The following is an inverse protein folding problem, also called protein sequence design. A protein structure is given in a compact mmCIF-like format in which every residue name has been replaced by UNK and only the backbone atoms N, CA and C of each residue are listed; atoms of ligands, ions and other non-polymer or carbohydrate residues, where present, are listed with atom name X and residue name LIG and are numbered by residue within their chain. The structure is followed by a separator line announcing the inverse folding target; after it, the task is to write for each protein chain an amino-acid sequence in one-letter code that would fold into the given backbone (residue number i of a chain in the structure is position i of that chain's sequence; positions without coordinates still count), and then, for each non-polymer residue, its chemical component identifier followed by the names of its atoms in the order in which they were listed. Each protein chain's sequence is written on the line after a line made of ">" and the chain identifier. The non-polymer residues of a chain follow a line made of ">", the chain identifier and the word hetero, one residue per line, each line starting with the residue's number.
data_IF_319455464405
#
_entry.id   IF_319455464405
#
_cell.length_a   1.000
_cell.length_b   1.000
_cell.length_c   1.000
_cell.angle_alpha   90.00
_cell.angle_beta   90.00
_cell.angle_gamma   90.00
#
_symmetry.space_group_name_H-M   'P 1'
#
loop_
_entity.id
_entity.type
_entity.pdbx_description
1 polymer ?
#
# COMPACT_ATOMS: atom_id res chain seq x y z
N UNK A 1 -17.63 2.36 6.52
CA UNK A 1 -16.67 0.75 6.82
C UNK A 1 -17.25 -0.21 6.27
N UNK A 2 -16.69 -1.17 5.51
CA UNK A 2 -17.41 -2.31 4.93
C UNK A 2 -16.10 -3.24 4.07
N UNK A 3 -16.41 -4.46 3.67
CA UNK A 3 -15.94 -5.61 3.24
C UNK A 3 -15.55 -4.91 1.54
N UNK A 4 -14.84 -4.80 0.92
CA UNK A 4 -14.62 -4.34 -0.26
C UNK A 4 -13.28 -5.66 -1.02
N UNK A 5 -13.54 -6.05 -2.30
CA UNK A 5 -13.04 -7.40 -3.02
C UNK A 5 -12.21 -6.31 -4.65
N UNK A 6 -11.22 -6.79 -4.51
CA UNK A 6 -10.28 -6.35 -5.94
C UNK A 6 -9.29 -7.12 -5.88
N UNK A 7 -8.40 -7.06 -7.21
CA UNK A 7 -7.37 -7.82 -7.42
C UNK A 7 -6.19 -6.88 -7.74
N UNK A 8 -4.77 -7.36 -7.40
CA UNK A 8 -3.91 -6.52 -7.49
C UNK A 8 -3.37 -5.77 -8.43
N UNK A 9 -3.73 -6.14 -9.92
CA UNK A 9 -3.89 -5.45 -10.98
C UNK A 9 -4.37 -4.41 -11.18
N UNK A 10 -6.05 -4.44 -10.98
CA UNK A 10 -6.95 -3.26 -10.49
C UNK A 10 -6.83 -2.35 -9.44
N UNK A 11 -5.69 -3.09 -8.44
CA UNK A 11 -5.45 -1.83 -7.36
C UNK A 11 -4.45 -1.20 -8.01
N UNK A 12 -3.39 -1.10 -8.83
CA UNK A 12 -2.14 -0.39 -9.99
C UNK A 12 -2.44 0.81 -10.78
N UNK A 13 -2.57 1.51 -10.37
CA UNK A 13 -2.82 2.94 -11.49
C UNK A 13 -1.52 2.83 -12.29
N UNK A 14 -2.37 2.80 -13.76
CA UNK A 14 -1.31 2.84 -14.93
C UNK A 14 -0.75 4.47 -15.14
N UNK A 15 0.08 4.98 -13.78
CA UNK A 15 0.76 6.35 -14.56
C UNK A 15 1.85 5.93 -15.06
N UNK A 16 2.57 7.06 -16.18
CA UNK A 16 3.28 7.10 -17.34
C UNK A 16 4.47 7.27 -16.69
N UNK A 17 4.85 7.42 -15.73
CA UNK A 17 6.15 7.52 -14.67
C UNK A 17 5.53 6.35 -13.69
N UNK A 18 5.62 5.02 -13.62
CA UNK A 18 5.42 4.21 -12.37
C UNK A 18 5.92 4.75 -10.69
N UNK A 19 4.80 4.45 -10.00
CA UNK A 19 5.32 4.91 -9.04
C UNK A 19 4.14 3.89 -7.84
N UNK A 20 4.59 3.87 -6.53
CA UNK A 20 3.37 3.23 -5.40
C UNK A 20 2.38 4.01 -5.57
N UNK A 21 1.44 3.24 -5.41
CA UNK A 21 -0.33 3.68 -5.41
C UNK A 21 -1.03 2.78 -4.87
N UNK A 22 -2.15 2.52 -4.57
CA UNK A 22 -3.49 1.83 -4.13
C UNK A 22 -3.11 2.25 -2.82
N UNK A 23 -2.36 3.02 -1.86
CA UNK A 23 -2.56 2.71 -0.32
C UNK A 23 -4.16 2.64 0.39
N UNK A 24 -4.70 1.94 0.72
CA UNK A 24 -5.45 1.73 1.80
C UNK A 24 -5.69 2.35 3.67
N UNK A 25 -6.25 3.04 4.01
CA UNK A 25 -6.00 3.64 5.71
C UNK A 25 -7.18 3.16 6.27
N UNK A 26 -6.54 2.68 7.23
CA UNK A 26 -8.13 2.27 8.54
C UNK A 26 -8.55 1.34 8.19
N UNK A 27 -7.57 0.34 7.76
CA UNK A 27 -7.57 -1.80 7.21
C UNK A 27 -7.74 -2.30 8.59
N UNK A 28 -8.03 -2.77 9.41
CA UNK A 28 -8.56 -3.98 10.24
C UNK A 28 -8.23 -5.31 9.80
N UNK A 29 -8.25 -5.80 8.64
CA UNK A 29 -7.68 -7.06 8.39
C UNK A 29 -7.83 -6.91 6.27
N UNK A 30 -6.71 -7.84 5.98
CA UNK A 30 -6.71 -8.06 3.97
C UNK A 30 -6.52 -9.45 3.75
N UNK A 31 -7.15 -10.11 3.30
CA UNK A 31 -7.22 -11.48 2.81
C UNK A 31 -6.57 -11.24 1.38
N UNK A 32 -5.33 -12.35 0.93
CA UNK A 32 -4.65 -11.93 -0.09
C UNK A 32 -4.66 -13.79 -0.67
N UNK A 33 -4.70 -14.08 -1.63
CA UNK A 33 -5.07 -15.47 -2.11
C UNK A 33 -5.30 -15.48 -3.58
N UNK A 34 -5.09 -16.53 -4.11
CA UNK A 34 -5.01 -16.96 -5.05
C UNK A 34 -6.58 -17.66 -5.70
N UNK A 35 -6.33 -18.23 -6.79
CA UNK A 35 -7.62 -18.55 -7.33
C UNK A 35 -8.18 -19.96 -6.45
N UNK A 36 -7.47 -20.97 -5.86
CA UNK A 36 -7.19 -22.07 -5.42
C UNK A 36 -7.52 -21.91 -3.91
N UNK A 37 -7.70 -20.37 -3.42
CA UNK A 37 -8.40 -19.78 -2.14
C UNK A 37 -6.82 -20.02 -1.22
N UNK A 38 -5.74 -20.15 -1.62
CA UNK A 38 -4.41 -20.33 -0.51
C UNK A 38 -4.06 -19.07 -1.09
N UNK A 39 -3.83 -18.99 0.36
CA UNK A 39 -2.99 -17.30 0.82
C UNK A 39 -2.99 -17.05 2.07
N UNK A 40 -2.60 -15.62 2.35
CA UNK A 40 -2.45 -15.02 3.71
C UNK A 40 -3.54 -14.09 4.64
N UNK A 41 -4.21 -13.63 5.41
CA UNK A 41 -4.58 -13.26 5.89
C UNK A 41 -3.76 -12.22 6.93
N UNK A 42 -3.92 -10.87 6.76
CA UNK A 42 -3.56 -9.83 7.94
C UNK A 42 -4.37 -9.36 8.92
N UNK A 43 -4.40 -9.34 9.91
CA UNK A 43 -4.94 -8.50 11.13
C UNK A 43 -4.49 -7.82 11.82
N UNK A 44 -5.37 -6.77 11.73
CA UNK A 44 -5.16 -5.88 13.18
C UNK A 44 -5.38 -6.14 14.54
N UNK A 45 -3.90 -6.31 15.31
CA UNK A 45 -3.72 -6.44 16.41
C UNK A 45 -5.11 -5.49 17.31
N UNK A 46 -4.80 -4.62 17.43
CA UNK A 46 -5.37 -3.31 18.04
C UNK A 46 -5.62 -2.12 17.10
N UNK A 47 -4.46 -1.45 16.43
CA UNK A 47 -4.77 -0.33 16.05
C UNK A 47 -5.15 -1.04 14.05
N UNK A 48 -6.07 -0.04 13.89
CA UNK A 48 -5.79 -0.53 12.05
C UNK A 48 -4.38 0.44 11.47
N UNK A 49 -4.15 -0.73 10.43
CA UNK A 49 -2.89 -0.15 9.35
C UNK A 49 -3.14 0.21 8.09
N UNK A 50 -2.40 0.74 7.76
CA UNK A 50 -2.37 0.80 6.06
C UNK A 50 -1.96 0.02 5.29
N UNK A 51 -2.29 -0.34 4.23
CA UNK A 51 -1.57 -1.26 3.55
C UNK A 51 -1.93 -0.98 1.95
N UNK A 52 -1.06 -1.82 1.09
CA UNK A 52 -0.94 -1.89 -0.45
C UNK A 52 -0.89 -3.28 -1.21
N UNK A 53 -1.62 -3.53 -1.92
CA UNK A 53 -1.15 -4.45 -2.86
C UNK A 53 -1.13 -4.43 -3.89
N UNK A 54 0.08 -4.79 -5.03
CA UNK A 54 0.29 -4.37 -5.74
C UNK A 54 0.82 -5.59 -6.97
N UNK A 55 1.18 -5.15 -8.28
CA UNK A 55 1.49 -6.78 -8.85
C UNK A 55 3.45 -6.29 -9.10
N UNK A 56 3.36 -4.94 -8.56
CA UNK A 56 5.11 -5.21 -8.95
C UNK A 56 5.59 -4.31 -7.04
N UNK A 57 6.86 -4.82 -6.49
CA UNK A 57 7.83 -4.34 -5.40
C UNK A 57 7.94 -2.80 -6.09
N UNK A 58 8.21 -1.99 -4.94
CA UNK A 58 8.86 -0.36 -4.50
C UNK A 58 9.66 -0.16 -5.47
N UNK A 59 10.41 -1.35 -5.51
CA UNK A 59 12.28 -1.15 -6.27
C UNK A 59 12.07 -1.56 -7.68
N UNK A 60 10.80 -2.09 -7.95
CA UNK A 60 10.62 -2.26 -9.56
C UNK A 60 9.77 -0.99 -10.35
N UNK A 61 9.17 -0.46 -9.32
CA UNK A 61 8.38 0.79 -9.35
C UNK A 61 9.35 2.02 -9.56
N UNK A 62 10.18 2.21 -8.33
CA UNK A 62 11.04 2.69 -8.46
C UNK A 62 12.48 3.32 -9.62
N UNK A 63 12.77 1.71 -10.07
CA UNK A 63 13.55 1.85 -11.51
C UNK A 63 13.03 1.77 -12.78
N UNK A 64 11.73 1.85 -12.99
CA UNK A 64 11.30 2.41 -14.09
C UNK A 64 10.19 3.94 -14.50
N UNK A 65 11.45 4.22 -15.70
CA UNK A 65 10.99 5.79 -15.69
C UNK A 65 10.00 5.81 -16.82
N UNK A 66 9.64 4.60 -17.60
CA UNK A 66 8.13 4.43 -18.22
C UNK A 66 7.25 2.98 -17.87
N UNK A 67 5.81 2.93 -18.04
CA UNK A 67 5.33 1.90 -17.55
C UNK A 67 5.80 0.53 -18.47
N UNK A 68 6.20 0.69 -19.58
CA UNK A 68 6.99 -0.41 -20.89
C UNK A 68 7.92 -0.92 -20.45
N UNK A 69 8.57 -0.46 -19.16
CA UNK A 69 9.69 -0.86 -18.70
C UNK A 69 9.99 -2.06 -17.49
N UNK A 70 8.15 -1.67 -16.99
CA UNK A 70 7.87 -2.80 -16.18
C UNK A 70 7.78 -4.28 -16.49
N UNK A 71 8.79 -4.89 -15.55
CA UNK A 71 8.69 -6.57 -16.25
C UNK A 71 7.61 -7.17 -16.27
N UNK A 72 6.97 -8.65 -16.46
CA UNK A 72 5.87 -9.29 -16.52
C UNK A 72 5.90 -9.54 -15.25
N UNK A 73 4.46 -9.37 -14.44
CA UNK A 73 4.20 -9.14 -13.25
C UNK A 73 4.68 -10.32 -12.57
N UNK A 74 5.31 -11.19 -11.47
CA UNK A 74 5.63 -12.97 -10.89
C UNK A 74 4.93 -12.55 -9.54
N UNK A 75 4.70 -11.55 -9.10
CA UNK A 75 4.35 -11.49 -7.76
C UNK A 75 3.47 -10.78 -7.06
N UNK A 76 2.71 -11.09 -6.17
CA UNK A 76 1.60 -10.23 -5.62
C UNK A 76 2.54 -9.32 -4.24
N UNK A 77 2.87 -8.01 -4.32
CA UNK A 77 3.20 -7.69 -3.08
C UNK A 77 2.64 -7.15 -2.34
N UNK A 78 2.47 -7.33 -0.96
CA UNK A 78 1.70 -7.12 -0.01
C UNK A 78 2.63 -6.20 0.85
N UNK A 79 1.92 -4.46 1.43
CA UNK A 79 2.62 -3.40 2.01
C UNK A 79 1.92 -3.34 3.09
N UNK A 80 2.24 -3.89 4.50
CA UNK A 80 1.68 -3.12 5.40
C UNK A 80 2.26 -2.39 6.83
N UNK A 81 1.68 -0.73 6.85
CA UNK A 81 2.36 -0.25 7.04
C UNK A 81 1.82 0.50 8.49
N UNK A 82 2.08 1.12 9.51
CA UNK A 82 1.42 1.61 10.65
C UNK A 82 0.80 2.89 10.00
N UNK A 83 1.59 3.90 9.49
CA UNK A 83 0.52 4.70 9.01
C UNK A 83 1.63 5.51 7.40
N UNK A 84 1.33 5.96 6.80
CA UNK A 84 2.33 6.86 5.62
C UNK A 84 1.78 7.99 5.71
N UNK A 85 3.19 9.07 5.53
CA UNK A 85 3.10 10.46 5.54
C UNK A 85 2.48 10.95 4.34
N UNK A 86 1.68 11.70 4.66
CA UNK A 86 0.57 12.43 3.64
C UNK A 86 2.03 12.81 2.09
N UNK A 87 1.75 13.08 1.02
CA UNK A 87 2.11 13.90 -0.08
C UNK A 87 1.20 14.81 -0.53
N UNK A 88 1.93 16.23 -0.82
CA UNK A 88 1.56 17.61 -1.70
C UNK A 88 0.72 18.33 -0.18
N UNK A 89 0.52 19.40 -0.69
CA UNK A 89 -0.22 20.11 0.03
C UNK A 89 -1.80 21.06 -0.20
N UNK A 90 -1.60 22.30 -0.40
CA UNK A 90 -2.97 22.75 -0.85
C UNK A 90 -3.06 23.47 -2.51
N UNK A 91 -1.73 23.07 -3.14
CA UNK A 91 -1.50 23.03 -4.39
C UNK A 91 -0.67 22.05 -5.07
N UNK A 92 -0.32 21.95 -6.40
CA UNK A 92 0.71 20.99 -6.79
C UNK A 92 2.06 21.78 -7.40
N UNK A 93 2.33 23.09 -6.61
CA UNK A 93 3.56 23.61 -7.14
C UNK A 93 5.10 23.61 -5.52
N UNK A 94 4.24 22.85 -4.63
CA UNK A 94 5.21 22.53 -3.88
C UNK A 94 4.70 23.11 -2.53
N UNK A 95 3.45 23.38 -1.92
CA UNK A 95 2.58 24.06 -1.30
C UNK A 95 3.33 22.51 0.07
N UNK A 96 3.57 22.50 1.36
CA UNK A 96 3.99 21.70 1.98
C UNK A 96 3.05 21.21 2.68
N UNK A 97 2.97 19.52 3.01
CA UNK A 97 1.88 18.80 3.84
C UNK A 97 1.91 19.29 4.83
N UNK A 98 0.65 19.85 5.44
CA UNK A 98 -0.22 19.94 6.81
C UNK A 98 0.33 19.30 7.79
N UNK A 99 0.79 19.94 8.98
CA UNK A 99 1.31 19.61 9.68
C UNK A 99 0.70 18.05 10.75
N UNK A 100 -0.77 18.23 10.26
CA UNK A 100 -1.28 16.86 10.99
C UNK A 100 -1.34 15.63 10.09
N UNK A 101 -0.85 15.80 8.89
CA UNK A 101 -0.40 14.52 8.02
C UNK A 101 1.10 13.94 7.84
N UNK A 102 1.79 14.92 8.43
CA UNK A 102 3.46 14.43 8.56
C UNK A 102 3.69 13.39 9.74
N UNK A 103 4.80 12.50 9.69
CA UNK A 103 5.07 12.02 10.33
C UNK A 103 6.47 12.09 11.50
N UNK A 104 6.14 12.69 12.64
CA UNK A 104 7.44 13.55 13.16
C UNK A 104 8.71 12.20 13.59
N UNK A 105 9.69 12.08 13.36
CA UNK A 105 10.83 11.51 13.89
C UNK A 105 10.75 11.01 15.29
N UNK A 106 10.61 12.06 16.20
CA UNK A 106 10.60 12.12 17.84
C UNK A 106 9.18 10.65 18.16
N UNK A 107 7.99 10.84 17.50
CA UNK A 107 7.90 9.80 17.79
C UNK A 107 7.35 8.54 17.59
N UNK A 108 7.76 8.17 18.67
CA UNK A 108 7.36 6.53 18.65
C UNK A 108 5.92 6.02 17.87
N UNK A 109 5.80 4.99 16.86
CA UNK A 109 5.15 4.56 16.33
C UNK A 109 5.06 2.69 16.22
N UNK A 110 3.84 1.94 16.94
CA UNK A 110 4.18 0.56 16.97
C UNK A 110 3.45 0.03 15.74
N UNK A 111 3.42 -1.05 15.13
CA UNK A 111 2.94 -1.37 14.33
C UNK A 111 2.71 -2.66 14.65
N UNK A 112 1.32 -3.68 14.87
CA UNK A 112 1.36 -4.84 15.51
C UNK A 112 -0.33 -5.70 14.54
N UNK A 113 0.50 -6.77 13.95
CA UNK A 113 -0.81 -7.28 13.17
C UNK A 113 -0.42 -8.68 13.27
N UNK A 114 -1.35 -10.06 12.90
CA UNK A 114 -1.51 -11.30 12.98
C UNK A 114 -1.49 -11.78 11.71
N UNK A 115 -0.75 -12.50 11.40
CA UNK A 115 -0.52 -13.18 9.90
C UNK A 115 -1.18 -14.73 10.38
N UNK A 116 -2.33 -15.18 9.20
CA UNK A 116 -2.57 -16.41 9.18
C UNK A 116 -2.58 -16.69 8.19
N UNK A 117 -2.57 -18.43 7.67
CA UNK A 117 -2.69 -19.18 6.79
C UNK A 117 -4.22 -18.84 6.21
N UNK A 118 -4.68 -18.77 4.92
CA UNK A 118 -6.06 -19.32 4.57
C UNK A 118 -6.23 -20.69 3.89
#
# INVERSE_FOLDING_TARGET
>A
LGVFTSNAQDNFSKYLNPQECGNRTGVRYVSVYDENSAGLKFKAAEQPFEMSVLPYSAYELDNATHREELPEASYTWVRIAAKQMGVGGDDSWGAPVHEEFKIKAENKITLEFIINSL
#
